data_IF_007734088623
#
_entry.id   IF_007734088623
#
_cell.length_a   1.000
_cell.length_b   1.000
_cell.length_c   1.000
_cell.angle_alpha   90.00
_cell.angle_beta   90.00
_cell.angle_gamma   90.00
#
_symmetry.space_group_name_H-M   'P 1'
#
loop_
_entity.id
_entity.type
_entity.pdbx_description
1 polymer ?
#
# COMPACT_ATOMS: atom_id res chain seq x y z
N UNK A 1 19.09 -26.24 -0.89
CA UNK A 1 19.19 -24.55 -0.55
C UNK A 1 18.55 -24.57 0.32
N UNK A 2 18.83 -23.19 1.28
CA UNK A 2 18.17 -22.44 2.25
C UNK A 2 16.85 -22.09 1.99
N UNK A 3 16.00 -21.81 2.23
CA UNK A 3 14.82 -21.28 1.41
C UNK A 3 14.54 -19.66 1.83
N UNK A 4 15.18 -18.78 0.52
CA UNK A 4 15.58 -17.48 0.44
C UNK A 4 14.65 -16.73 0.94
N UNK A 5 14.07 -16.66 2.05
CA UNK A 5 13.31 -15.58 3.03
C UNK A 5 13.43 -14.32 3.08
N UNK A 6 14.09 -13.44 2.27
CA UNK A 6 14.24 -12.03 2.00
C UNK A 6 12.79 -11.60 0.86
N UNK A 7 12.33 -10.76 1.49
CA UNK A 7 10.85 -10.42 0.90
C UNK A 7 10.91 -8.69 1.35
N UNK A 8 10.70 -8.32 -0.10
CA UNK A 8 10.58 -6.79 -0.03
C UNK A 8 8.91 -6.29 -0.31
N UNK A 9 8.54 -5.29 1.27
CA UNK A 9 6.81 -5.28 1.79
C UNK A 9 6.89 -3.92 0.54
N UNK A 10 5.67 -3.70 -0.30
CA UNK A 10 5.24 -2.12 -0.30
C UNK A 10 4.36 -1.98 0.84
N UNK A 11 5.04 -1.03 1.32
CA UNK A 11 5.00 -0.02 2.54
C UNK A 11 4.13 1.26 2.25
N UNK A 12 3.51 1.14 3.28
CA UNK A 12 2.37 2.75 3.43
C UNK A 12 2.68 3.65 4.63
N UNK A 13 2.95 3.18 5.64
CA UNK A 13 3.38 4.03 7.24
C UNK A 13 2.24 3.45 7.76
N UNK A 14 1.12 3.29 7.04
CA UNK A 14 0.17 2.50 8.02
C UNK A 14 0.17 0.97 8.87
N UNK A 15 -1.20 1.16 9.71
CA UNK A 15 -0.74 0.19 10.58
C UNK A 15 -1.06 -1.15 10.19
N UNK A 16 -1.66 -1.43 9.38
CA UNK A 16 -1.46 -2.84 8.40
C UNK A 16 -0.02 -3.06 7.62
N UNK A 17 0.44 -2.19 7.21
CA UNK A 17 1.96 -2.39 6.58
C UNK A 17 2.90 -2.29 7.92
N UNK A 18 2.63 -1.47 9.15
CA UNK A 18 3.66 -2.02 10.12
C UNK A 18 3.25 -3.27 10.74
N UNK A 19 2.22 -3.61 11.39
CA UNK A 19 2.03 -5.32 11.77
C UNK A 19 2.65 -6.27 10.91
N UNK A 20 2.27 -6.04 9.38
CA UNK A 20 2.95 -7.07 8.51
C UNK A 20 4.38 -7.18 8.30
N UNK A 21 5.41 -6.41 8.96
CA UNK A 21 6.78 -6.27 9.12
C UNK A 21 6.66 -7.27 9.72
N UNK A 22 6.46 -7.15 11.20
CA UNK A 22 6.70 -7.66 12.13
C UNK A 22 5.81 -9.03 12.39
N UNK A 23 4.69 -9.09 11.88
CA UNK A 23 4.65 -10.57 11.35
C UNK A 23 5.03 -11.66 10.74
N UNK A 24 5.62 -10.95 10.04
CA UNK A 24 6.59 -11.58 8.62
C UNK A 24 7.79 -11.94 9.24
N UNK A 25 8.52 -10.76 9.93
CA UNK A 25 9.94 -11.43 10.85
C UNK A 25 9.71 -12.45 12.01
N UNK A 26 8.20 -12.54 12.08
CA UNK A 26 8.28 -13.72 13.10
C UNK A 26 7.93 -15.28 12.33
N UNK A 27 7.70 -14.74 11.42
CA UNK A 27 7.94 -16.12 10.30
C UNK A 27 9.02 -16.30 9.76
N UNK A 28 10.46 -15.73 10.47
CA UNK A 28 11.19 -15.45 9.72
C UNK A 28 12.09 -14.83 8.36
N UNK A 29 11.10 -14.34 8.16
CA UNK A 29 11.28 -13.63 6.82
C UNK A 29 12.54 -12.13 7.23
N UNK A 30 13.43 -11.83 6.57
CA UNK A 30 14.13 -10.51 5.98
C UNK A 30 13.41 -9.69 5.19
N UNK A 31 12.65 -8.09 6.18
CA UNK A 31 11.73 -7.42 5.56
C UNK A 31 12.42 -6.65 5.26
N UNK A 32 12.45 -5.98 3.73
CA UNK A 32 12.73 -4.85 2.92
C UNK A 32 11.46 -4.39 3.14
N UNK A 33 11.18 -2.76 3.36
CA UNK A 33 10.25 -1.80 3.21
C UNK A 33 10.49 -0.96 2.05
N UNK A 34 9.58 -1.32 1.11
CA UNK A 34 9.38 -0.19 -0.44
C UNK A 34 8.35 0.71 -0.38
N UNK A 35 8.69 1.75 0.09
CA UNK A 35 7.61 3.13 -0.28
C UNK A 35 7.79 3.82 -1.60
N UNK A 36 6.73 3.73 -2.50
CA UNK A 36 6.97 4.56 -3.93
C UNK A 36 5.92 5.88 -3.58
N UNK A 37 6.23 6.86 -3.77
CA UNK A 37 5.87 8.12 -4.12
C UNK A 37 5.41 8.49 -5.40
N UNK A 38 4.04 8.37 -5.02
CA UNK A 38 3.12 9.03 -6.16
C UNK A 38 2.66 9.78 -5.95
N UNK A 39 2.74 11.00 -5.24
CA UNK A 39 2.45 12.20 -4.64
C UNK A 39 0.83 12.15 -3.45
N UNK A 40 1.15 11.03 -2.94
CA UNK A 40 0.06 10.94 -1.93
C UNK A 40 0.09 12.27 -0.46
N UNK A 41 1.55 12.56 -0.79
CA UNK A 41 1.60 13.68 0.72
C UNK A 41 2.47 12.73 1.74
N UNK A 42 2.14 13.68 2.81
CA UNK A 42 2.90 13.41 4.20
C UNK A 42 4.27 12.93 4.02
N UNK A 43 5.31 13.04 5.28
CA UNK A 43 6.22 12.69 5.40
C UNK A 43 6.55 10.83 5.36
N UNK A 44 7.11 10.69 3.33
CA UNK A 44 7.10 9.01 3.14
C UNK A 44 9.03 9.01 3.94
N UNK A 45 9.64 9.92 4.68
CA UNK A 45 11.18 9.56 5.21
C UNK A 45 10.55 9.07 6.77
N UNK A 46 9.05 9.97 7.14
CA UNK A 46 8.54 8.85 9.00
C UNK A 46 8.69 7.91 8.70
N UNK A 47 7.85 7.75 7.21
CA UNK A 47 7.20 6.38 6.97
C UNK A 47 8.41 5.18 7.30
N UNK A 48 9.56 5.12 6.58
CA UNK A 48 10.65 4.82 6.61
C UNK A 48 11.39 4.47 7.97
N UNK A 49 11.71 5.48 8.50
CA UNK A 49 12.01 5.49 9.90
C UNK A 49 11.54 4.72 10.89
N UNK A 50 10.15 4.85 10.48
CA UNK A 50 8.69 4.14 11.13
C UNK A 50 8.94 2.08 10.77
N UNK A 51 9.42 2.08 9.70
CA UNK A 51 9.63 1.10 9.15
C UNK A 51 10.82 -0.05 9.79
N UNK A 52 11.98 1.00 10.00
CA UNK A 52 12.95 0.48 10.17
C UNK A 52 13.25 -0.22 12.06
N UNK A 53 12.45 1.17 12.50
CA UNK A 53 12.09 0.99 13.88
C UNK A 53 11.33 -0.43 14.16
N UNK A 54 10.30 -0.71 13.39
CA UNK A 54 9.67 -1.87 13.35
C UNK A 54 9.77 -2.77 13.34
N UNK A 55 11.41 -3.31 12.27
CA UNK A 55 11.99 -4.21 12.39
C UNK A 55 12.66 -5.00 10.83
N UNK A 56 12.19 -3.83 9.94
CA UNK A 56 12.26 -3.55 8.36
C UNK A 56 13.89 -3.67 8.59
N UNK A 57 14.71 -4.94 7.99
CA UNK A 57 16.31 -4.51 7.64
C UNK A 57 16.81 -3.00 6.62
N UNK A 58 15.94 -3.01 5.77
CA UNK A 58 16.37 -1.76 4.55
C UNK A 58 14.89 -0.91 4.60
N UNK A 59 14.46 0.34 4.20
CA UNK A 59 13.85 0.77 3.80
C UNK A 59 14.09 2.13 2.89
N UNK A 60 13.06 1.52 1.61
CA UNK A 60 13.70 2.36 -0.07
C UNK A 60 12.27 3.20 -0.33
N UNK A 61 12.62 4.34 -0.49
CA UNK A 61 12.07 5.31 -1.59
C UNK A 61 11.89 5.19 -2.74
N UNK A 62 11.11 4.98 -3.49
CA UNK A 62 11.13 4.92 -5.02
C UNK A 62 10.22 6.90 -5.37
N UNK A 63 11.31 7.80 -6.02
CA UNK A 63 10.69 9.12 -6.50
C UNK A 63 9.63 8.68 -7.55
N UNK A 64 8.52 8.18 -7.64
CA UNK A 64 7.55 7.76 -8.82
C UNK A 64 7.01 8.77 -9.33
N UNK A 65 7.26 10.16 -8.78
CA UNK A 65 5.67 10.90 -9.29
C UNK A 65 5.99 11.38 -10.60
N UNK A 66 6.40 11.44 -11.22
CA UNK A 66 7.20 12.14 -12.56
C UNK A 66 6.71 10.95 -13.22
N UNK A 67 7.38 9.56 -13.74
CA UNK A 67 6.61 8.33 -13.87
C UNK A 67 5.38 8.21 -13.69
N UNK A 68 4.56 8.39 -12.37
CA UNK A 68 3.48 8.47 -12.23
C UNK A 68 2.60 9.37 -13.35
N UNK A 69 2.86 10.12 -13.55
CA UNK A 69 2.31 11.47 -14.61
C UNK A 69 2.42 10.97 -15.79
N UNK A 70 3.41 10.48 -15.96
CA UNK A 70 3.97 10.42 -17.39
C UNK A 70 3.59 9.07 -18.33
N UNK A 71 3.58 8.20 -17.47
CA UNK A 71 3.60 6.70 -17.82
C UNK A 71 1.95 6.23 -17.69
N UNK A 72 1.46 6.92 -16.77
CA UNK A 72 -0.13 6.25 -16.24
C UNK A 72 -0.97 7.39 -16.24
N UNK A 73 -0.83 8.57 -15.80
CA UNK A 73 -1.71 9.83 -16.14
C UNK A 73 -1.96 10.20 -17.34
N UNK A 74 -1.22 10.56 -17.93
CA UNK A 74 -1.21 10.85 -18.95
C UNK A 74 -1.74 9.92 -20.24
N UNK A 75 -1.09 9.06 -20.74
CA UNK A 75 -2.16 7.61 -21.54
C UNK A 75 -3.36 7.87 -21.19
N UNK A 76 -4.16 7.23 -19.56
CA UNK A 76 -5.14 7.40 -19.50
C UNK A 76 -6.00 8.52 -19.34
N UNK A 77 -5.63 10.10 -19.48
CA UNK A 77 -6.14 11.14 -20.13
C UNK A 77 -6.02 11.06 -21.62
N UNK A 78 -5.51 10.68 -21.85
CA UNK A 78 -5.47 10.67 -23.88
C UNK A 78 -6.25 9.92 -24.25
N UNK A 79 -7.26 8.79 -23.66
CA UNK A 79 -7.63 8.04 -23.85
C UNK A 79 -9.30 8.33 -23.05
N UNK A 80 -9.30 9.10 -22.36
CA UNK A 80 -10.51 9.68 -21.88
C UNK A 80 -11.04 8.71 -20.92
N UNK A 81 -10.24 7.84 -19.89
CA UNK A 81 -10.56 7.09 -19.50
C UNK A 81 -11.41 6.96 -17.94
N UNK A 82 -12.48 6.57 -18.47
CA UNK A 82 -13.50 7.05 -16.97
C UNK A 82 -13.98 5.19 -16.82
N UNK A 83 -13.88 4.49 -15.67
CA UNK A 83 -14.49 3.68 -14.84
C UNK A 83 -16.35 3.32 -14.79
N UNK A 84 -17.55 3.00 -15.99
CA UNK A 84 -18.57 3.27 -15.58
C UNK A 84 -19.11 4.76 -16.12
N UNK A 85 -18.45 5.34 -16.55
CA UNK A 85 -18.58 6.95 -17.22
C UNK A 85 -18.51 7.82 -15.76
N UNK A 86 -17.87 7.05 -14.70
CA UNK A 86 -17.66 8.31 -13.53
C UNK A 86 -16.82 8.09 -12.51
N UNK A 87 -16.13 7.44 -12.87
CA UNK A 87 -14.62 7.20 -12.06
C UNK A 87 -13.19 7.28 -12.92
N UNK A 88 -12.46 8.35 -12.43
CA UNK A 88 -11.15 8.24 -13.15
C UNK A 88 -10.06 7.74 -12.93
N UNK A 89 -10.10 6.58 -12.38
CA UNK A 89 -9.39 5.55 -12.17
C UNK A 89 -8.22 5.97 -10.76
N UNK A 90 -8.34 7.08 -10.15
CA UNK A 90 -7.62 7.86 -9.33
C UNK A 90 -6.39 6.39 -8.75
N UNK A 91 -7.19 5.49 -7.90
CA UNK A 91 -6.47 4.66 -7.25
C UNK A 91 -5.81 3.53 -8.01
N UNK A 92 -6.49 3.40 -9.05
CA UNK A 92 -6.27 2.35 -9.95
C UNK A 92 -5.11 2.17 -10.63
N UNK A 93 -4.72 3.49 -11.47
CA UNK A 93 -3.97 3.87 -11.95
C UNK A 93 -2.27 3.99 -11.33
N UNK A 94 -2.03 3.83 -9.78
CA UNK A 94 -1.11 4.00 -9.17
C UNK A 94 -0.60 2.22 -8.76
N UNK A 95 -1.16 1.40 -8.72
CA UNK A 95 -0.90 0.33 -8.18
C UNK A 95 -0.26 -0.33 -9.36
N UNK A 96 -0.23 -0.49 -10.90
CA UNK A 96 0.78 -0.99 -11.63
C UNK A 96 2.27 -0.59 -11.44
N UNK A 97 1.82 0.73 -11.17
CA UNK A 97 3.58 1.36 -10.86
C UNK A 97 4.15 1.10 -9.71
N UNK A 98 3.03 0.95 -8.43
CA UNK A 98 3.62 0.13 -7.33
C UNK A 98 4.03 -1.48 -7.49
N UNK A 99 3.38 -2.30 -8.26
CA UNK A 99 3.89 -3.76 -8.16
C UNK A 99 5.04 -3.61 -8.81
N UNK A 100 5.47 -3.00 -10.48
CA UNK A 100 6.42 -3.23 -10.84
C UNK A 100 7.36 -2.81 -10.08
N UNK A 101 7.70 -1.24 -9.51
CA UNK A 101 8.86 -1.19 -8.72
C UNK A 101 9.06 -2.25 -7.19
N UNK A 102 7.75 -2.70 -6.86
CA UNK A 102 8.12 -4.07 -5.82
C UNK A 102 8.89 -5.08 -6.59
N UNK A 103 8.58 -5.77 -7.62
CA UNK A 103 9.52 -6.43 -8.44
C UNK A 103 10.60 -5.95 -8.62
N UNK A 104 10.82 -5.32 -9.50
CA UNK A 104 12.29 -4.92 -9.48
C UNK A 104 13.06 -4.78 -8.14
N UNK A 105 12.55 -4.21 -7.53
CA UNK A 105 13.27 -3.92 -6.00
C UNK A 105 13.86 -5.36 -5.31
N UNK A 106 12.86 -6.12 -5.41
CA UNK A 106 12.90 -7.75 -4.87
C UNK A 106 14.35 -8.15 -5.85
N UNK A 107 14.00 -8.44 -7.19
CA UNK A 107 15.14 -8.57 -8.45
C UNK A 107 16.22 -8.10 -7.44
N UNK A 108 16.36 -6.81 -7.83
CA UNK A 108 17.60 -6.24 -7.17
C UNK A 108 18.61 -6.49 -6.09
N UNK A 109 17.44 -6.43 -5.31
CA UNK A 109 17.83 -7.21 -3.48
C UNK A 109 17.85 -8.82 -3.65
N UNK A 110 18.01 -9.30 -4.71
CA UNK A 110 18.22 -10.70 -4.72
C UNK A 110 17.24 -11.44 -3.66
N UNK A 111 15.96 -11.06 -3.67
CA UNK A 111 14.75 -11.29 -2.95
C UNK A 111 13.95 -12.55 -3.47
N UNK A 112 13.52 -13.31 -2.74
CA UNK A 112 12.50 -14.27 -3.77
C UNK A 112 11.08 -14.35 -3.27
N UNK A 113 10.47 -12.90 -2.14
CA UNK A 113 9.16 -12.69 -2.12
C UNK A 113 9.08 -11.24 -2.03
N UNK A 114 7.77 -11.27 -2.77
CA UNK A 114 7.11 -9.53 -2.58
C UNK A 114 5.83 -9.66 -1.56
N UNK A 115 5.63 -8.04 -1.06
CA UNK A 115 4.28 -8.39 -0.04
C UNK A 115 3.28 -7.17 -0.10
N UNK A 116 2.00 -6.99 0.26
CA UNK A 116 1.56 -5.52 0.04
C UNK A 116 0.77 -5.97 1.64
N UNK A 117 0.01 -4.62 1.68
CA UNK A 117 -0.77 -4.15 2.49
C UNK A 117 -2.24 -4.23 2.06
N UNK A 118 -2.75 -4.67 0.99
CA UNK A 118 -4.00 -4.69 0.51
C UNK A 118 -4.84 -5.88 1.46
N UNK A 119 -6.04 -5.42 1.27
CA UNK A 119 -7.52 -6.11 2.12
C UNK A 119 -7.29 -7.46 1.33
N UNK A 120 -7.69 -8.37 1.71
CA UNK A 120 -8.53 -9.39 0.82
C UNK A 120 -10.34 -9.41 0.52
N UNK A 121 -10.41 -8.01 0.56
CA UNK A 121 -11.68 -7.66 -0.14
C UNK A 121 -11.68 -6.84 -1.21
N UNK A 122 -10.43 -6.17 -1.13
CA UNK A 122 -10.30 -4.78 -1.95
C UNK A 122 -9.89 -5.11 -3.76
N UNK A 123 -9.73 -4.28 -4.62
CA UNK A 123 -9.14 -4.57 -5.72
C UNK A 123 -7.87 -4.38 -5.76
N UNK A 124 -7.28 -3.69 -4.73
CA UNK A 124 -5.80 -3.61 -4.90
C UNK A 124 -5.10 -4.41 -5.26
N UNK A 125 -5.46 -6.04 -3.99
CA UNK A 125 -4.93 -7.69 -4.35
C UNK A 125 -4.26 -7.62 -5.39
N UNK A 126 -5.34 -7.55 -6.72
CA UNK A 126 -5.26 -8.26 -7.51
C UNK A 126 -4.91 -6.85 -8.73
N UNK A 127 -4.68 -5.62 -8.66
CA UNK A 127 -4.14 -5.28 -9.24
C UNK A 127 -2.58 -5.01 -9.11
N UNK A 128 -2.00 -4.89 -7.36
CA UNK A 128 -0.28 -5.56 -7.35
C UNK A 128 -0.24 -6.39 -7.88
N UNK A 129 -1.10 -8.06 -7.13
CA UNK A 129 -0.52 -9.32 -7.48
C UNK A 129 -0.09 -9.39 -9.14
N UNK A 130 -1.09 -8.92 -10.25
CA UNK A 130 -0.90 -9.51 -11.13
C UNK A 130 0.45 -8.22 -11.91
N UNK A 131 0.32 -6.96 -11.48
CA UNK A 131 1.02 -6.41 -11.62
C UNK A 131 2.55 -6.47 -11.79
N UNK A 132 2.69 -7.08 -10.62
CA UNK A 132 3.78 -7.88 -9.50
C UNK A 132 4.36 -9.14 -10.36
N UNK A 133 3.27 -10.00 -10.51
CA UNK A 133 3.86 -11.33 -11.08
C UNK A 133 4.19 -11.15 -12.98
N UNK A 134 3.71 -10.19 -13.44
CA UNK A 134 3.49 -9.55 -14.73
C UNK A 134 5.50 -8.77 -14.86
N UNK A 135 6.02 -8.08 -13.61
CA UNK A 135 7.50 -7.73 -13.78
C UNK A 135 8.39 -8.85 -13.52
N UNK A 136 7.66 -9.92 -12.21
CA UNK A 136 8.99 -10.57 -11.57
C UNK A 136 7.57 -11.97 -11.39
N UNK A 137 7.95 -12.94 -12.73
CA UNK A 137 6.86 -14.09 -12.39
C UNK A 137 7.91 -15.01 -11.57
N UNK A 138 8.77 -14.90 -11.01
CA UNK A 138 9.35 -15.82 -10.49
C UNK A 138 9.48 -15.58 -9.12
N UNK A 139 9.25 -14.16 -9.40
CA UNK A 139 8.92 -14.07 -7.14
C UNK A 139 7.58 -14.79 -6.29
N UNK A 140 7.69 -14.82 -5.30
CA UNK A 140 6.40 -15.40 -4.63
C UNK A 140 5.64 -14.08 -3.78
N UNK A 141 4.39 -14.53 -3.80
CA UNK A 141 3.47 -12.77 -2.94
C UNK A 141 3.50 -13.62 -1.72
N UNK A 142 3.28 -12.92 -0.90
CA UNK A 142 2.92 -12.50 0.42
C UNK A 142 1.58 -11.86 0.22
N UNK A 143 0.73 -11.78 0.90
CA UNK A 143 -0.29 -11.05 0.98
C UNK A 143 -1.24 -11.02 2.81
N UNK A 144 -0.26 -10.11 3.89
CA UNK A 144 -0.29 -10.65 5.25
C UNK A 144 -1.48 -10.14 5.65
N UNK A 145 -1.95 -8.81 5.40
CA UNK A 145 -3.51 -8.89 5.58
C UNK A 145 -4.61 -9.68 5.16
N UNK A 146 -4.59 -10.34 3.92
CA UNK A 146 -5.37 -11.38 3.95
C UNK A 146 -5.33 -12.97 4.30
N UNK A 147 -3.96 -12.72 4.80
CA UNK A 147 -3.33 -14.34 5.15
C UNK A 147 -3.09 -14.67 6.90
N UNK A 148 -3.68 -13.74 7.40
CA UNK A 148 -3.85 -13.30 8.79
C UNK A 148 -5.08 -13.55 9.32
N UNK A 149 -6.10 -13.77 10.43
CA UNK A 149 -6.74 -13.71 11.18
C UNK A 149 -7.27 -12.74 12.34
N UNK A 150 -6.37 -11.65 12.28
CA UNK A 150 -6.76 -10.54 13.26
C UNK A 150 -7.73 -9.28 12.86
N UNK A 151 -8.77 -8.91 13.57
CA UNK A 151 -9.48 -8.15 13.38
C UNK A 151 -8.56 -6.91 13.26
N UNK A 152 -9.69 -5.58 13.55
CA UNK A 152 -8.55 -4.18 13.40
C UNK A 152 -8.38 -4.36 15.24
N UNK A 153 -9.32 -4.78 15.52
CA UNK A 153 -9.12 -4.30 17.36
C UNK A 153 -7.55 -5.46 17.58
N UNK A 154 -7.58 -6.41 16.83
CA UNK A 154 -6.33 -7.53 17.37
C UNK A 154 -5.14 -6.82 16.29
N UNK A 155 -5.29 -6.21 15.38
CA UNK A 155 -3.96 -5.41 15.14
C UNK A 155 -3.10 -4.58 16.05
N UNK A 156 -4.50 -3.58 16.61
CA UNK A 156 -4.08 -2.37 17.32
C UNK A 156 -3.27 -3.12 18.36
N UNK A 157 -3.85 -4.33 19.17
CA UNK A 157 -3.78 -5.16 20.43
C UNK A 157 -2.22 -6.07 19.94
N UNK A 158 -1.90 -5.77 19.19
CA UNK A 158 -0.49 -6.43 18.24
C UNK A 158 0.56 -5.62 17.95
N UNK A 159 0.04 -4.59 17.46
CA UNK A 159 0.86 -3.44 17.32
C UNK A 159 1.14 -3.25 19.03
N UNK A 160 0.67 -2.92 20.09
CA UNK A 160 1.18 -2.50 20.95
C UNK A 160 1.51 -3.43 21.75
N UNK A 161 1.33 -4.43 21.63
CA UNK A 161 2.57 -5.50 22.21
C UNK A 161 3.70 -5.73 21.67
N UNK A 162 3.78 -5.22 20.42
CA UNK A 162 5.09 -5.79 19.90
C UNK A 162 5.88 -4.37 20.04
N UNK A 163 4.93 -3.16 20.14
CA UNK A 163 5.47 -1.87 20.61
C UNK A 163 6.24 -1.11 19.20
N UNK A 164 4.97 -1.61 18.19
CA UNK A 164 5.21 -0.36 16.74
C UNK A 164 4.00 0.66 17.42
N UNK A 165 4.80 2.03 16.60
CA UNK A 165 4.25 2.80 16.79
C UNK A 165 2.95 3.62 15.79
N UNK A 166 1.78 3.49 16.65
CA UNK A 166 0.31 3.57 15.60
C UNK A 166 0.28 4.93 15.99
N UNK A 167 0.16 5.87 14.87
CA UNK A 167 -0.51 6.84 14.90
C UNK A 167 -1.75 7.29 15.95
N UNK A 168 -1.80 8.03 17.07
CA UNK A 168 -3.23 7.83 17.93
C UNK A 168 -4.25 9.26 17.25
N UNK A 169 -3.96 9.35 15.56
CA UNK A 169 -5.17 10.23 15.42
C UNK A 169 -6.80 9.43 15.66
N UNK A 170 -7.50 10.61 15.86
CA UNK A 170 -8.92 10.38 16.35
C UNK A 170 -9.26 9.64 14.67
N UNK A 171 -9.79 8.54 14.45
CA UNK A 171 -10.07 7.96 13.34
C UNK A 171 -10.78 8.41 12.91
N UNK A 172 -10.53 8.70 11.62
CA UNK A 172 -11.14 9.58 10.15
C UNK A 172 -12.16 8.00 10.19
N UNK A 173 -13.24 8.27 10.19
CA UNK A 173 -14.44 6.73 10.20
C UNK A 173 -14.08 6.49 8.49
N UNK A 174 -13.25 7.12 7.73
CA UNK A 174 -12.60 6.74 5.71
C UNK A 174 -11.34 5.76 5.97
N UNK A 175 -11.57 5.06 4.88
CA UNK A 175 -10.61 4.25 4.31
C UNK A 175 -10.46 5.58 3.10
N UNK A 176 -9.17 6.60 3.43
CA UNK A 176 -8.79 7.02 2.14
C UNK A 176 -7.46 6.62 1.36
N UNK A 177 -7.27 6.82 0.09
CA UNK A 177 -6.28 6.94 -0.68
C UNK A 177 -6.28 8.37 -1.72
N UNK A 178 -5.05 8.42 -1.73
CA UNK A 178 -4.53 9.65 -2.16
C UNK A 178 -3.31 9.57 -3.23
N UNK A 179 -3.15 10.44 -4.42
CA UNK A 179 -1.86 10.11 -5.15
C UNK A 179 -2.27 11.56 -5.84
N UNK A 180 -0.71 11.60 -6.90
CA UNK A 180 -0.98 13.24 -7.82
C UNK A 180 -2.29 13.35 -8.53
N UNK A 181 -3.14 12.50 -8.66
CA UNK A 181 -3.83 12.24 -10.09
C UNK A 181 -5.87 12.95 -9.14
N UNK A 182 -5.50 12.05 -7.64
CA UNK A 182 -7.08 11.94 -7.50
C UNK A 182 -7.06 11.54 -5.46
N UNK A 183 -8.30 11.23 -5.38
CA UNK A 183 -8.31 11.04 -3.45
C UNK A 183 -9.73 10.62 -3.61
N UNK A 184 -9.42 9.02 -3.25
CA UNK A 184 -10.72 8.01 -3.09
C UNK A 184 -11.13 8.28 -1.40
N UNK A 185 -12.32 8.18 -1.54
CA UNK A 185 -12.61 8.12 0.19
C UNK A 185 -14.03 7.26 0.11
N UNK A 186 -13.58 5.97 0.93
CA UNK A 186 -14.94 4.97 1.20
C UNK A 186 -14.68 4.67 2.97
N UNK A 187 -15.51 3.76 3.29
CA UNK A 187 -15.95 2.80 4.26
C UNK A 187 -16.67 4.04 5.44
N UNK A 188 -17.37 3.71 6.35
CA UNK A 188 -17.58 4.50 7.58
C UNK A 188 -19.23 5.04 7.33
N UNK A 189 -19.74 6.21 7.28
CA UNK A 189 -20.98 6.25 7.04
C UNK A 189 -21.26 6.29 5.29
N UNK A 190 -20.27 6.18 4.54
CA UNK A 190 -20.12 6.48 3.26
C UNK A 190 -20.77 4.78 2.72
N UNK A 191 -20.93 3.73 3.36
CA UNK A 191 -20.85 2.45 2.90
C UNK A 191 -22.60 2.40 2.83
N UNK A 192 -23.13 3.26 3.15
CA UNK A 192 -24.90 3.64 3.21
C UNK A 192 -24.97 4.97 1.57
N UNK A 193 -25.55 4.33 0.66
CA UNK A 193 -25.73 5.36 -0.32
C UNK A 193 -26.71 6.15 -0.51
N UNK A 194 -27.43 6.11 0.86
CA UNK A 194 -28.78 6.63 1.27
C UNK A 194 -28.46 7.79 2.18
N UNK A 195 -26.90 8.06 2.52
CA UNK A 195 -26.23 9.03 3.03
C UNK A 195 -25.77 10.09 2.09
N UNK A 196 -25.72 11.45 2.01
CA UNK A 196 -24.98 12.52 1.86
C UNK A 196 -23.34 12.22 1.75
N UNK A 197 -22.53 12.42 1.28
CA UNK A 197 -20.92 12.43 1.74
C UNK A 197 -21.00 13.76 2.51
N UNK A 198 -20.77 13.59 4.26
CA UNK A 198 -20.10 14.51 4.98
C UNK A 198 -19.13 15.55 4.83
N UNK A 199 -19.47 16.75 5.23
CA UNK A 199 -18.34 17.81 4.44
C UNK A 199 -16.96 16.97 4.55
N UNK A 200 -16.55 16.53 6.13
CA UNK A 200 -15.12 16.16 6.26
C UNK A 200 -14.87 15.08 5.71
N UNK A 201 -15.71 14.40 4.70
CA UNK A 201 -14.98 13.40 3.25
C UNK A 201 -14.14 14.01 2.72
N UNK A 202 -14.46 15.49 2.24
CA UNK A 202 -13.47 15.75 1.35
C UNK A 202 -12.23 17.24 1.84
N UNK A 203 -11.62 17.45 1.11
CA UNK A 203 -10.24 17.61 1.27
C UNK A 203 -9.51 18.68 0.63
N UNK A 204 -10.01 18.22 -1.13
CA UNK A 204 -8.65 19.03 -2.01
C UNK A 204 -9.97 20.06 -2.78
N UNK A 205 -11.21 19.82 -2.26
CA UNK A 205 -12.34 20.32 -3.10
C UNK A 205 -12.86 21.54 -2.19
N UNK A 206 -13.33 22.81 -2.12
CA UNK A 206 -13.87 23.81 -1.42
C UNK A 206 -15.54 23.37 -1.95
#
# INVERSE_FOLDING_TARGET
>A
MAENKKVVLAYSGGLDTSVAIKWLNEKGYEVIALMVDVGQGGDIKEAGEKALSTGATEAFIVEAKEEFITDFVWPALKANAMYQDQYSLATALSRPLIGKALAQKAIASGAGYVAHGSTGKGNDQVRIEVAAAAFGPQLKMLAPVRDWDMSRSEELEYAKKHGIKVEATKKSPYSIDQNLWGRSVECGVLEDPWVEPPADAYAWTK
#
